data_IF_963156678488
#
_entry.id   IF_963156678488
#
_cell.length_a   1.000
_cell.length_b   1.000
_cell.length_c   1.000
_cell.angle_alpha   90.00
_cell.angle_beta   90.00
_cell.angle_gamma   90.00
#
_symmetry.space_group_name_H-M   'P 1'
#
loop_
_entity.id
_entity.type
_entity.pdbx_description
1 polymer ?
#
# COMPACT_ATOMS: atom_id res chain seq x y z
N UNK A 1 -3.02 27.89 8.02
CA UNK A 1 -2.81 26.72 8.26
C UNK A 1 -2.46 25.94 7.22
N UNK A 2 -0.57 25.24 7.65
CA UNK A 2 -0.59 24.47 6.32
C UNK A 2 -0.78 23.37 6.12
N UNK A 3 -1.49 22.69 4.80
CA UNK A 3 -2.05 21.78 5.09
C UNK A 3 -1.15 20.72 5.02
N UNK A 4 -1.28 19.68 5.93
CA UNK A 4 -0.68 18.51 6.04
C UNK A 4 -0.25 17.56 4.35
N UNK A 5 0.96 16.76 4.82
CA UNK A 5 1.18 16.28 3.48
C UNK A 5 0.75 15.36 2.79
N UNK A 6 -0.04 14.87 4.24
CA UNK A 6 -1.36 13.61 3.30
C UNK A 6 -2.75 14.40 2.88
N UNK A 7 -2.76 15.64 3.30
CA UNK A 7 -3.66 16.50 2.59
C UNK A 7 -3.54 17.05 1.01
N UNK A 8 -2.31 17.39 1.14
CA UNK A 8 -1.95 17.55 0.11
C UNK A 8 -2.23 17.09 -1.06
N UNK A 9 -1.03 15.57 -0.88
CA UNK A 9 -0.84 14.68 -1.58
C UNK A 9 -2.75 13.87 -2.28
N UNK A 10 -3.38 13.59 -1.08
CA UNK A 10 -4.88 13.48 -1.51
C UNK A 10 -5.44 14.39 -2.52
N UNK A 11 -5.35 15.61 -2.29
CA UNK A 11 -6.09 16.66 -3.47
C UNK A 11 -5.44 16.44 -4.54
N UNK A 12 -3.73 16.77 -4.34
CA UNK A 12 -3.67 16.62 -5.88
C UNK A 12 -4.15 15.74 -6.47
N UNK A 13 -3.81 14.13 -6.18
CA UNK A 13 -4.51 13.11 -6.07
C UNK A 13 -5.87 12.95 -7.21
N UNK A 14 -6.44 13.48 -6.26
CA UNK A 14 -8.16 13.69 -6.17
C UNK A 14 -8.60 14.72 -7.55
N UNK A 15 -7.61 15.84 -7.85
CA UNK A 15 -7.85 16.68 -8.64
C UNK A 15 -6.89 16.06 -10.31
N UNK A 16 -6.16 15.25 -9.93
CA UNK A 16 -5.55 14.84 -11.19
C UNK A 16 -6.07 13.75 -11.70
N UNK A 17 -6.58 13.09 -11.05
CA UNK A 17 -8.18 12.12 -11.23
C UNK A 17 -9.21 12.52 -11.75
N UNK A 18 -9.76 13.29 -11.48
CA UNK A 18 -10.84 13.73 -12.01
C UNK A 18 -10.56 14.84 -13.39
N UNK A 19 -9.49 15.47 -13.59
CA UNK A 19 -9.20 16.32 -14.73
C UNK A 19 -8.41 15.08 -16.04
N UNK A 20 -8.22 14.18 -15.44
CA UNK A 20 -7.40 12.83 -16.29
C UNK A 20 -7.45 11.87 -15.37
N UNK A 21 -8.40 11.07 -15.86
CA UNK A 21 -8.60 9.63 -15.19
C UNK A 21 -7.58 8.14 -15.36
N UNK A 22 -6.64 8.84 -16.66
CA UNK A 22 -5.94 7.73 -16.44
C UNK A 22 -4.51 8.04 -15.64
N UNK A 23 -4.25 9.14 -15.50
CA UNK A 23 -3.18 10.37 -14.77
C UNK A 23 -2.88 9.95 -12.95
N UNK A 24 -4.38 9.28 -12.32
CA UNK A 24 -4.62 9.47 -11.00
C UNK A 24 -3.31 8.86 -10.35
N UNK A 25 -3.33 6.90 -10.91
CA UNK A 25 -1.99 6.78 -10.12
C UNK A 25 -0.36 6.97 -10.43
N UNK A 26 -0.38 7.84 -11.24
CA UNK A 26 1.30 8.35 -11.39
C UNK A 26 1.29 9.65 -11.25
N UNK A 27 -0.04 10.30 -10.77
CA UNK A 27 0.24 11.72 -9.72
C UNK A 27 0.02 11.13 -8.27
N UNK A 28 -0.71 10.20 -8.08
CA UNK A 28 -0.72 9.55 -6.35
C UNK A 28 0.79 9.23 -6.55
N UNK A 29 1.25 8.59 -6.72
CA UNK A 29 2.78 7.91 -7.08
C UNK A 29 3.75 9.26 -6.80
N UNK A 30 3.88 10.06 -7.45
CA UNK A 30 4.74 11.69 -7.52
C UNK A 30 4.34 12.49 -6.26
N UNK A 31 2.87 12.54 -5.83
CA UNK A 31 3.08 13.07 -4.77
C UNK A 31 3.44 12.46 -3.47
N UNK A 32 3.50 11.11 -3.77
CA UNK A 32 3.99 10.31 -2.04
C UNK A 32 5.60 11.04 -2.03
N UNK A 33 6.33 11.23 -3.29
CA UNK A 33 7.60 11.34 -3.40
C UNK A 33 8.11 12.87 -3.29
N UNK A 34 6.63 13.65 -3.07
CA UNK A 34 6.99 15.15 -2.81
C UNK A 34 6.33 15.21 -1.21
N UNK A 35 6.07 14.71 -0.73
CA UNK A 35 5.92 14.14 0.86
C UNK A 35 7.07 14.29 1.61
N UNK A 36 8.40 14.26 1.05
CA UNK A 36 9.35 14.22 1.14
C UNK A 36 9.74 15.48 2.09
N UNK A 37 10.86 15.20 3.13
CA UNK A 37 11.46 16.81 3.89
C UNK A 37 12.30 16.94 2.86
N UNK A 38 12.20 18.33 3.07
CA UNK A 38 13.25 19.68 2.28
C UNK A 38 14.37 19.58 3.18
N UNK A 39 14.69 19.19 3.60
CA UNK A 39 16.12 18.27 4.09
C UNK A 39 16.58 16.95 3.23
N UNK A 40 15.47 16.01 2.52
CA UNK A 40 15.53 15.26 1.74
C UNK A 40 16.05 16.00 0.08
N UNK A 41 14.93 16.95 0.01
CA UNK A 41 14.67 17.42 -1.43
C UNK A 41 15.10 19.14 -1.26
N UNK A 42 16.36 19.77 -1.35
CA UNK A 42 16.29 20.69 -0.65
C UNK A 42 15.88 21.93 -1.75
N UNK A 43 15.72 21.39 -3.11
CA UNK A 43 15.81 22.24 -4.16
C UNK A 43 14.67 22.00 -5.07
N UNK A 44 14.17 22.72 -5.92
CA UNK A 44 13.61 22.46 -6.96
C UNK A 44 13.77 21.13 -7.75
N UNK A 45 15.21 21.79 -8.16
CA UNK A 45 16.20 20.70 -9.17
C UNK A 45 16.24 19.30 -8.74
N UNK A 46 16.55 19.06 -7.46
CA UNK A 46 16.35 17.93 -6.62
C UNK A 46 14.75 17.29 -7.02
N UNK A 47 13.78 17.88 -6.47
CA UNK A 47 12.21 17.70 -6.38
C UNK A 47 11.67 16.77 -7.78
N UNK A 48 12.75 17.61 -8.90
CA UNK A 48 12.20 17.24 -10.38
C UNK A 48 12.94 16.50 -10.55
N UNK A 49 14.31 15.93 -10.65
CA UNK A 49 14.82 14.95 -10.64
C UNK A 49 14.58 13.32 -9.90
N UNK A 50 13.32 13.49 -8.88
CA UNK A 50 13.30 12.79 -7.90
C UNK A 50 11.49 12.59 -8.78
N UNK A 51 11.06 13.34 -9.17
CA UNK A 51 9.62 13.23 -9.42
C UNK A 51 9.83 12.61 -11.28
N UNK A 52 10.84 12.72 -11.76
CA UNK A 52 11.55 12.03 -13.26
C UNK A 52 11.96 10.43 -12.82
N UNK A 53 12.83 10.24 -11.67
CA UNK A 53 12.98 9.30 -10.96
C UNK A 53 12.01 8.19 -11.01
N UNK A 54 10.89 8.85 -10.16
CA UNK A 54 9.47 8.01 -9.56
C UNK A 54 8.93 7.95 -11.04
N UNK A 55 8.62 8.43 -12.29
CA UNK A 55 8.32 8.41 -13.22
C UNK A 55 8.83 6.68 -14.19
N UNK A 56 10.36 7.30 -14.12
CA UNK A 56 10.93 5.76 -14.31
C UNK A 56 10.83 4.63 -14.09
N UNK A 57 10.61 4.98 -12.82
CA UNK A 57 10.54 3.69 -11.92
C UNK A 57 9.21 3.29 -11.93
N UNK A 58 8.46 3.81 -11.79
CA UNK A 58 6.55 3.88 -12.00
C UNK A 58 6.34 2.69 -12.97
N UNK A 59 6.73 3.40 -14.00
CA UNK A 59 6.61 2.47 -15.73
C UNK A 59 7.59 1.34 -15.79
N UNK A 60 8.67 1.13 -14.69
CA UNK A 60 9.45 0.16 -14.78
C UNK A 60 8.56 -1.06 -13.70
N UNK A 61 8.00 -0.72 -13.10
CA UNK A 61 7.78 -1.41 -12.18
C UNK A 61 5.93 -1.82 -12.13
N UNK A 62 5.28 -1.28 -13.24
CA UNK A 62 4.36 -1.86 -13.75
C UNK A 62 4.43 -2.85 -14.83
N UNK A 63 5.46 -2.24 -15.93
CA UNK A 63 5.52 -3.10 -17.07
C UNK A 63 6.38 -4.43 -16.87
N UNK A 64 7.27 -4.52 -15.30
CA UNK A 64 8.26 -5.07 -15.17
C UNK A 64 7.59 -7.02 -14.73
N UNK A 65 7.34 -7.88 -15.62
CA UNK A 65 6.58 -9.17 -14.88
C UNK A 65 5.03 -9.07 -13.99
N UNK A 66 4.22 -8.20 -14.23
CA UNK A 66 3.20 -8.07 -13.53
C UNK A 66 3.07 -8.62 -12.10
N UNK A 67 4.23 -8.76 -11.20
CA UNK A 67 4.16 -9.08 -10.16
C UNK A 67 3.64 -9.03 -8.96
N UNK A 68 3.18 -7.41 -9.03
CA UNK A 68 2.53 -6.65 -8.00
C UNK A 68 1.26 -6.38 -8.57
N UNK A 69 0.61 -6.86 -9.79
CA UNK A 69 0.10 -6.30 -10.33
C UNK A 69 -1.59 -6.58 -9.13
N UNK A 70 -2.25 -5.38 -8.95
CA UNK A 70 -3.55 -5.64 -7.98
C UNK A 70 -3.11 -5.60 -6.18
N UNK A 71 -1.73 -4.95 -5.93
CA UNK A 71 -1.19 -5.23 -4.84
C UNK A 71 -1.38 -3.95 -4.02
N UNK A 72 -2.21 -3.75 -3.34
CA UNK A 72 -1.80 -2.23 -2.53
C UNK A 72 -0.54 -1.78 -2.25
N UNK A 73 -0.55 -0.59 -1.96
CA UNK A 73 1.30 0.25 -1.13
C UNK A 73 1.54 0.16 -2.60
N UNK A 74 1.92 -0.30 -4.02
CA UNK A 74 2.72 -0.26 -4.68
C UNK A 74 3.31 0.63 -5.27
N UNK A 75 2.35 1.86 -4.93
CA UNK A 75 2.99 3.38 -5.54
C UNK A 75 3.92 4.29 -4.72
N UNK A 76 3.09 4.14 -3.53
CA UNK A 76 4.34 4.67 -2.52
C UNK A 76 5.58 3.81 -2.22
N UNK A 77 5.67 2.34 -2.59
CA UNK A 77 6.67 1.22 -2.53
C UNK A 77 7.40 2.34 -3.60
N UNK A 78 6.86 2.28 -4.71
CA UNK A 78 8.25 2.70 -6.08
C UNK A 78 8.48 4.58 -5.67
N UNK A 79 7.77 5.53 -4.89
CA UNK A 79 8.07 6.41 -4.70
C UNK A 79 8.89 6.62 -3.89
N UNK A 80 8.91 5.63 -2.74
CA UNK A 80 9.75 5.40 -1.31
C UNK A 80 11.02 4.86 -1.50
N UNK A 81 11.03 3.69 -3.23
CA UNK A 81 12.61 3.45 -3.43
C UNK A 81 12.84 4.49 -4.54
N UNK A 82 12.79 5.70 -5.22
CA UNK A 82 12.95 7.26 -6.12
C UNK A 82 13.50 7.57 -4.81
N UNK A 83 12.84 7.92 -4.09
CA UNK A 83 13.29 8.88 -2.94
C UNK A 83 14.78 8.44 -2.37
N UNK A 84 14.76 7.16 -1.91
CA UNK A 84 16.36 6.76 -1.16
C UNK A 84 17.12 6.59 -2.69
N UNK A 85 16.97 6.27 -3.71
CA UNK A 85 18.06 6.19 -4.88
C UNK A 85 18.62 8.01 -4.78
N UNK A 86 17.78 8.83 -4.66
CA UNK A 86 17.77 10.11 -4.57
C UNK A 86 18.81 10.38 -3.74
N UNK A 87 18.06 10.38 -2.55
CA UNK A 87 18.99 10.37 -1.22
C UNK A 87 20.49 10.15 -1.41
N UNK A 88 20.25 8.58 -1.91
CA UNK A 88 22.09 8.26 -1.65
C UNK A 88 22.53 8.63 -3.05
N UNK A 89 22.50 9.14 -3.98
CA UNK A 89 22.89 9.96 -5.01
C UNK A 89 23.36 11.11 -4.49
N UNK A 90 22.87 11.54 -3.47
CA UNK A 90 23.44 13.12 -2.76
C UNK A 90 24.61 12.80 -1.31
N UNK A 91 24.60 11.28 -1.37
CA UNK A 91 25.49 10.90 -0.14
C UNK A 91 24.69 10.77 1.55
N UNK A 92 23.55 11.20 0.89
CA UNK A 92 22.43 11.10 2.51
C UNK A 92 21.95 9.86 2.24
N UNK A 93 22.70 8.60 1.97
CA UNK A 93 22.35 6.98 2.47
C UNK A 93 22.08 7.09 3.79
N UNK A 94 20.56 7.33 4.22
CA UNK A 94 20.87 6.60 5.36
C UNK A 94 20.21 5.06 4.82
N UNK A 95 21.26 3.91 4.75
CA UNK A 95 21.03 2.60 5.28
C UNK A 95 21.45 2.83 6.85
N UNK A 96 20.39 2.27 7.73
CA UNK A 96 20.26 2.15 9.03
C UNK A 96 21.97 2.39 9.10
N UNK A 97 23.01 3.17 9.99
CA UNK A 97 24.22 3.16 10.36
C UNK A 97 23.97 2.36 11.39
N UNK A 98 24.65 1.20 11.63
CA UNK A 98 24.48 -0.03 12.53
C UNK A 98 25.97 0.70 13.99
N UNK A 99 24.66 1.70 14.43
CA UNK A 99 24.53 1.98 15.75
C UNK A 99 23.46 2.48 16.31
N UNK A 100 22.72 1.78 16.01
CA UNK A 100 21.33 1.42 17.14
C UNK A 100 21.81 0.25 17.57
N UNK A 101 21.68 -0.22 18.80
CA UNK A 101 21.86 -1.72 19.31
C UNK A 101 21.73 -3.12 18.70
N UNK A 102 20.43 -3.00 16.98
CA UNK A 102 20.28 -3.78 16.99
C UNK A 102 21.49 -3.40 15.28
N UNK A 103 22.15 -4.33 15.32
CA UNK A 103 23.22 -4.67 14.18
C UNK A 103 22.48 -5.34 13.57
N UNK A 104 22.54 -5.03 12.05
CA UNK A 104 22.14 -6.07 11.36
C UNK A 104 22.79 -7.20 10.88
N UNK A 105 23.52 -7.18 11.04
CA UNK A 105 25.11 -7.72 11.09
C UNK A 105 24.95 -9.34 12.10
N UNK A 106 24.26 -9.39 12.88
CA UNK A 106 23.82 -10.29 14.10
C UNK A 106 22.70 -10.93 13.45
N UNK A 107 22.31 -12.41 12.92
CA UNK A 107 21.24 -12.69 12.76
C UNK A 107 20.32 -12.59 14.27
N UNK A 108 19.44 -11.26 13.76
CA UNK A 108 18.57 -11.10 15.31
C UNK A 108 18.04 -12.19 14.91
N UNK A 109 17.80 -13.20 15.75
CA UNK A 109 16.99 -14.36 16.35
C UNK A 109 16.00 -13.38 16.95
N UNK A 110 15.47 -12.61 16.01
CA UNK A 110 14.08 -12.30 17.01
C UNK A 110 13.75 -13.36 17.29
N UNK A 111 14.21 -13.92 18.53
CA UNK A 111 13.18 -14.62 19.23
C UNK A 111 11.75 -13.93 19.45
N UNK A 112 10.81 -14.28 18.65
CA UNK A 112 9.36 -14.13 18.38
C UNK A 112 8.86 -14.82 19.41
N UNK A 113 9.41 -14.41 20.30
CA UNK A 113 9.37 -15.17 22.35
C UNK A 113 8.06 -14.53 22.01
N UNK A 114 6.99 -14.89 22.12
CA UNK A 114 5.17 -14.42 22.21
C UNK A 114 5.37 -13.30 23.74
N UNK A 115 5.66 -13.63 24.61
CA UNK A 115 6.04 -12.55 25.74
C UNK A 115 6.92 -11.10 25.36
N UNK A 116 7.91 -11.09 24.41
CA UNK A 116 8.73 -10.02 24.06
C UNK A 116 7.69 -8.90 22.53
N UNK A 117 6.71 -10.39 22.11
CA UNK A 117 6.00 -9.12 21.38
C UNK A 117 4.76 -8.77 21.86
N UNK A 118 4.08 -9.17 22.82
CA UNK A 118 3.22 -8.37 23.63
C UNK A 118 3.69 -7.47 24.79
N UNK A 119 5.00 -7.50 25.05
CA UNK A 119 5.64 -6.51 26.16
C UNK A 119 5.79 -5.34 25.03
N UNK A 120 6.16 -6.02 23.28
CA UNK A 120 6.78 -4.53 22.72
C UNK A 120 5.06 -3.85 22.15
N UNK A 121 4.39 -4.77 22.23
CA UNK A 121 2.87 -4.00 21.93
C UNK A 121 2.22 -3.05 23.20
N UNK A 122 2.15 -3.67 23.95
CA UNK A 122 1.85 -3.24 24.96
C UNK A 122 2.58 -1.51 25.42
N UNK A 123 4.21 -1.32 25.15
CA UNK A 123 5.13 -0.33 25.44
C UNK A 123 4.90 0.64 24.13
N UNK A 124 4.75 -0.31 23.28
CA UNK A 124 4.40 1.13 21.79
C UNK A 124 3.36 1.83 21.99
N UNK A 125 2.96 3.20 22.14
CA UNK A 125 2.54 4.08 22.01
C UNK A 125 1.81 4.32 21.11
N UNK A 126 2.66 3.91 19.17
CA UNK A 126 2.41 4.22 18.23
C UNK A 126 1.84 2.99 17.24
N UNK A 127 1.74 1.89 17.64
CA UNK A 127 1.44 0.64 17.22
C UNK A 127 -0.35 0.40 17.18
N UNK A 128 -1.00 0.28 18.60
CA UNK A 128 -2.26 0.31 18.24
C UNK A 128 -2.96 1.53 17.23
N UNK A 129 -2.64 2.42 17.77
CA UNK A 129 -3.02 3.82 16.87
C UNK A 129 -2.63 2.97 14.68
N UNK A 130 -1.80 3.53 14.94
CA UNK A 130 -1.42 2.76 13.06
C UNK A 130 -1.90 1.40 12.95
N UNK A 131 -2.45 0.58 14.01
CA UNK A 131 -2.71 -0.99 13.55
C UNK A 131 -4.30 -0.49 13.35
N UNK A 132 -5.23 0.71 14.21
CA UNK A 132 -6.15 0.92 14.04
C UNK A 132 -7.05 1.72 12.78
N UNK A 133 -6.47 2.77 12.52
CA UNK A 133 -6.41 3.87 11.00
C UNK A 133 -6.06 3.04 9.91
N UNK A 134 -4.79 1.71 10.05
CA UNK A 134 -4.42 1.23 8.81
C UNK A 134 -6.01 0.39 8.23
N UNK A 135 -6.68 -0.28 9.65
CA UNK A 135 -7.23 -1.21 9.17
C UNK A 135 -8.95 -0.29 8.90
N UNK A 136 -8.87 0.77 9.24
CA UNK A 136 -10.37 2.06 8.96
C UNK A 136 -10.00 2.57 7.47
N UNK A 137 -8.89 3.02 7.00
CA UNK A 137 -8.49 3.35 5.97
C UNK A 137 -8.79 2.32 5.07
N UNK A 138 -8.32 1.20 4.87
CA UNK A 138 -8.16 0.20 4.03
C UNK A 138 -9.92 -0.69 4.14
N UNK A 139 -10.65 -0.55 4.65
CA UNK A 139 -12.23 -0.65 5.28
C UNK A 139 -12.94 0.44 4.42
N UNK A 140 -12.89 1.76 4.71
CA UNK A 140 -13.17 2.92 4.04
C UNK A 140 -13.15 2.88 2.90
N UNK A 141 -11.69 2.88 2.29
CA UNK A 141 -11.43 2.43 0.89
C UNK A 141 -12.11 1.50 -0.17
N UNK A 142 -12.62 0.07 0.46
CA UNK A 142 -13.00 -1.00 0.05
C UNK A 142 -14.29 -0.77 -0.08
N UNK A 143 -14.97 0.10 1.21
CA UNK A 143 -16.59 0.00 1.44
C UNK A 143 -16.96 1.52 0.30
N UNK A 144 -16.03 2.09 0.26
CA UNK A 144 -16.39 3.01 -0.88
C UNK A 144 -16.63 3.43 -2.35
N UNK A 145 -15.43 1.61 -2.99
CA UNK A 145 -15.69 1.59 -4.37
C UNK A 145 -16.56 0.35 -4.83
N UNK A 146 -17.14 -0.26 -3.58
CA UNK A 146 -18.13 -1.30 -3.60
C UNK A 146 -19.39 -0.43 -3.60
N UNK A 147 -19.74 0.53 -2.53
CA UNK A 147 -21.08 0.88 -2.54
C UNK A 147 -21.12 2.02 -3.67
N UNK A 148 -20.34 3.01 -4.51
CA UNK A 148 -20.26 3.67 -5.57
C UNK A 148 -20.95 2.60 -6.60
N UNK A 149 -21.72 3.09 -7.72
CA UNK A 149 -22.36 2.74 -8.72
C UNK A 149 -21.44 3.25 -9.76
N UNK A 150 -21.05 4.56 -10.03
CA UNK A 150 -20.86 4.87 -10.71
C UNK A 150 -19.33 4.93 -10.69
N UNK A 151 -18.77 4.39 -12.21
CA UNK A 151 -17.71 4.23 -13.10
C UNK A 151 -16.27 5.25 -12.24
N UNK A 152 -17.09 6.03 -11.81
CA UNK A 152 -16.21 7.43 -11.13
C UNK A 152 -15.29 6.99 -10.34
N UNK A 153 -15.87 6.57 -8.94
CA UNK A 153 -15.91 6.28 -7.89
C UNK A 153 -15.50 5.06 -7.42
N UNK A 154 -15.90 4.07 -8.28
CA UNK A 154 -15.43 2.42 -8.05
C UNK A 154 -13.33 2.88 -8.70
N UNK A 155 -13.17 3.81 -9.08
CA UNK A 155 -11.80 3.93 -9.26
C UNK A 155 -11.19 4.27 -7.82
N UNK A 156 -10.43 2.76 -7.54
CA UNK A 156 -9.36 3.14 -6.35
C UNK A 156 -8.47 3.90 -5.77
N UNK A 157 -8.12 4.91 -6.92
CA UNK A 157 -7.03 5.77 -6.65
C UNK A 157 -7.90 7.29 -5.99
N UNK A 158 -9.30 7.56 -6.76
CA UNK A 158 -10.35 8.45 -6.23
C UNK A 158 -10.43 7.77 -4.44
N UNK A 159 -11.06 6.95 -4.39
CA UNK A 159 -11.49 6.43 -3.69
C UNK A 159 -10.39 6.57 -2.45
N UNK A 160 -9.56 6.25 -2.54
CA UNK A 160 -8.27 6.25 -1.38
C UNK A 160 -8.06 7.53 -1.23
N UNK A 161 -7.98 8.50 -2.15
CA UNK A 161 -7.64 9.77 -2.41
C UNK A 161 -8.79 10.75 -1.23
N UNK A 162 -10.19 10.56 -1.38
CA UNK A 162 -11.18 10.54 -0.43
C UNK A 162 -10.92 10.52 0.51
N UNK A 163 -10.52 8.86 0.92
CA UNK A 163 -10.46 8.42 2.38
C UNK A 163 -9.09 9.24 2.85
N UNK A 164 -8.17 9.34 1.97
CA UNK A 164 -7.18 10.27 2.50
C UNK A 164 -7.43 11.83 2.66
N UNK A 165 -8.31 12.48 2.22
CA UNK A 165 -8.65 13.60 2.59
C UNK A 165 -9.31 14.03 3.62
N UNK A 166 -10.56 12.75 3.66
CA UNK A 166 -11.65 13.14 5.35
C UNK A 166 -10.83 12.40 6.62
N UNK A 167 -9.68 11.93 6.23
CA UNK A 167 -8.46 11.40 7.27
C UNK A 167 -7.93 12.21 7.85
N UNK A 168 -7.07 13.30 6.80
CA UNK A 168 -6.68 14.59 7.15
C UNK A 168 -7.14 15.42 7.75
N UNK A 169 -8.37 15.88 7.24
CA UNK A 169 -9.62 16.68 7.78
C UNK A 169 -10.18 16.14 9.52
N UNK A 170 -10.74 15.01 9.42
CA UNK A 170 -11.32 14.99 10.26
C UNK A 170 -10.25 14.68 11.41
N UNK A 171 -8.99 13.76 10.94
CA UNK A 171 -8.21 13.47 12.43
C UNK A 171 -7.22 14.42 12.95
N UNK A 172 -7.03 15.17 11.63
CA UNK A 172 -5.99 16.20 11.56
C UNK A 172 -6.78 17.86 12.66
N UNK A 173 -7.80 17.60 12.47
CA UNK A 173 -8.97 18.65 13.13
C UNK A 173 -8.90 18.06 14.65
N UNK A 174 -9.66 16.81 14.93
CA UNK A 174 -9.93 16.50 16.16
C UNK A 174 -9.04 16.30 17.02
N UNK A 175 -7.74 17.06 16.91
CA UNK A 175 -6.68 16.73 18.03
C UNK A 175 -6.00 15.37 17.98
N UNK A 176 -6.26 14.81 17.16
CA UNK A 176 -5.40 13.64 16.84
C UNK A 176 -3.75 13.39 15.74
N UNK A 177 -2.87 13.14 16.39
CA UNK A 177 -1.74 13.19 15.85
C UNK A 177 -1.51 13.24 14.03
N UNK A 178 -0.77 13.61 13.16
CA UNK A 178 -0.44 13.47 11.55
C UNK A 178 -0.67 12.30 11.72
N UNK A 179 -0.03 11.66 12.31
CA UNK A 179 0.33 9.72 12.36
C UNK A 179 -0.82 9.29 12.04
N UNK A 180 -2.07 9.65 12.72
CA UNK A 180 -3.37 8.67 12.59
C UNK A 180 -3.80 8.51 11.24
N UNK A 181 -3.89 10.04 10.68
CA UNK A 181 -4.14 10.73 9.05
C UNK A 181 -3.26 9.65 8.30
N UNK A 182 -1.92 10.63 8.50
CA UNK A 182 -0.75 8.95 7.98
C UNK A 182 -1.19 7.71 7.85
N UNK A 183 -1.63 7.15 8.37
CA UNK A 183 -1.69 5.41 9.38
C UNK A 183 -3.16 5.30 8.11
N UNK A 184 -4.42 6.16 8.45
CA UNK A 184 -5.41 5.84 7.53
C UNK A 184 -5.34 6.03 6.37
N UNK A 185 -4.60 6.97 5.69
CA UNK A 185 -4.09 7.17 4.52
C UNK A 185 -3.21 6.05 3.71
N UNK A 186 -2.33 5.51 4.58
CA UNK A 186 -1.69 3.72 4.53
C UNK A 186 -2.63 3.04 4.28
N UNK A 187 -3.69 2.97 5.72
CA UNK A 187 -4.56 1.77 5.12
C UNK A 187 -5.44 1.99 4.19
N UNK A 188 -6.00 2.87 3.38
CA UNK A 188 -6.46 3.05 2.07
C UNK A 188 -5.58 2.85 0.54
N UNK A 189 -4.19 2.78 0.72
CA UNK A 189 -3.41 1.69 -0.27
C UNK A 189 -3.96 0.45 -0.44
N UNK A 190 -3.95 -0.05 1.52
CA UNK A 190 -4.19 -1.43 1.10
C UNK A 190 -5.48 -1.50 0.18
N UNK A 191 -6.54 -0.73 0.91
CA UNK A 191 -7.93 -0.89 0.35
C UNK A 191 -7.97 -0.32 -1.61
N UNK A 192 -6.99 -0.12 -1.75
CA UNK A 192 -6.54 -0.20 -3.47
C UNK A 192 -6.56 -1.40 -4.18
N UNK A 193 -6.30 -2.67 -3.31
CA UNK A 193 -6.00 -4.09 -3.95
C UNK A 193 -6.47 -4.56 -4.48
N UNK A 194 -7.10 -5.26 -5.38
CA UNK A 194 -7.81 -6.06 -6.03
C UNK A 194 -8.25 -7.57 -5.09
N UNK A 195 -9.68 -7.47 -5.36
CA UNK A 195 -10.24 -8.47 -4.23
C UNK A 195 -9.73 -10.02 -4.77
N UNK A 196 -9.32 -10.18 -5.75
CA UNK A 196 -8.88 -11.48 -6.53
C UNK A 196 -7.69 -11.85 -6.27
N UNK A 197 -6.61 -10.42 -6.39
CA UNK A 197 -5.18 -10.31 -6.26
C UNK A 197 -4.93 -10.73 -4.79
N UNK A 198 -5.69 -10.28 -3.79
CA UNK A 198 -5.36 -10.38 -2.03
C UNK A 198 -5.84 -11.24 -1.77
N UNK A 199 -7.02 -12.00 -1.91
CA UNK A 199 -6.85 -13.21 -1.60
C UNK A 199 -6.20 -14.04 -2.30
N UNK A 200 -7.15 -14.55 -3.40
CA UNK A 200 -6.92 -15.60 -4.32
C UNK A 200 -4.96 -15.82 -4.85
N UNK A 201 -4.82 -14.37 -4.51
CA UNK A 201 -3.05 -14.26 -5.23
C UNK A 201 -3.30 -14.09 -6.65
N UNK A 202 -2.15 -14.36 -7.19
CA UNK A 202 -2.03 -14.63 -8.40
C UNK A 202 -2.30 -15.82 -9.42
N UNK A 203 -3.51 -16.20 -10.15
CA UNK A 203 -3.33 -17.05 -10.74
C UNK A 203 -2.48 -17.19 -11.93
N UNK A 204 -1.54 -18.29 -11.97
CA UNK A 204 -0.92 -18.42 -13.14
C UNK A 204 -2.01 -18.09 -14.38
N UNK A 205 -1.36 -17.24 -14.95
CA UNK A 205 -2.10 -16.89 -16.42
C UNK A 205 -1.60 -17.81 -17.13
N UNK A 206 -2.61 -19.55 -17.09
CA UNK A 206 -2.33 -20.60 -17.93
C UNK A 206 -1.85 -19.32 -19.58
N UNK A 207 -0.73 -20.24 -19.87
CA UNK A 207 -0.23 -19.74 -21.30
C UNK A 207 -1.75 -20.09 -21.84
N UNK A 208 -1.76 -19.23 -23.24
CA UNK A 208 -3.06 -19.85 -23.75
C UNK A 208 -2.77 -21.24 -24.71
N UNK A 209 -3.57 -21.98 -24.49
CA UNK A 209 -3.63 -23.10 -24.87
C UNK A 209 -2.98 -23.36 -26.94
N UNK A 210 -1.88 -23.64 -27.28
CA UNK A 210 -1.55 -24.19 -28.18
C UNK A 210 -1.90 -23.18 -29.55
N UNK A 211 -0.96 -22.15 -30.17
CA UNK A 211 -1.30 -21.78 -31.45
C UNK A 211 -1.53 -22.89 -32.69
N UNK A 212 -2.49 -23.19 -32.73
CA UNK A 212 -3.08 -23.99 -33.96
C UNK A 212 -4.73 -24.24 -34.01
N UNK A 213 -4.90 -22.94 -34.95
CA UNK A 213 -6.34 -22.80 -35.54
C UNK A 213 -6.06 -21.77 -36.14
N UNK A 214 -5.56 -21.74 -37.85
CA UNK A 214 -5.30 -20.44 -38.73
C UNK A 214 -6.97 -19.47 -38.58
N UNK A 215 -7.24 -18.16 -38.85
CA UNK A 215 -7.91 -17.67 -40.28
C UNK A 215 -9.26 -17.09 -39.06
N UNK A 216 -9.12 -16.26 -38.16
CA UNK A 216 -10.19 -15.44 -37.99
C UNK A 216 -9.66 -13.38 -38.44
N UNK A 217 -10.32 -12.55 -38.73
CA UNK A 217 -9.66 -11.15 -38.31
C UNK A 217 -10.78 -10.29 -37.57
N UNK A 218 -11.40 -11.13 -36.72
CA UNK A 218 -12.52 -10.57 -35.91
C UNK A 218 -11.66 -10.91 -34.40
N UNK A 219 -11.85 -9.21 -33.88
CA UNK A 219 -12.15 -8.70 -32.42
C UNK A 219 -12.30 -10.36 -31.54
N UNK A 220 -11.85 -10.64 -30.50
CA UNK A 220 -12.07 -11.50 -29.43
C UNK A 220 -13.34 -10.53 -29.04
N UNK A 221 -14.91 -10.92 -28.97
CA UNK A 221 -16.06 -10.84 -28.77
C UNK A 221 -15.58 -10.74 -27.35
N UNK A 222 -15.87 -9.69 -25.99
CA UNK A 222 -16.20 -9.27 -25.22
C UNK A 222 -17.79 -10.23 -24.84
N UNK A 223 -17.61 -11.37 -24.33
CA UNK A 223 -18.90 -12.66 -24.43
C UNK A 223 -19.01 -13.86 -23.15
N UNK A 224 -17.75 -13.53 -22.22
CA UNK A 224 -17.77 -14.01 -21.13
C UNK A 224 -18.65 -12.97 -20.17
N UNK A 225 -19.68 -12.86 -19.95
CA UNK A 225 -20.38 -12.31 -18.66
C UNK A 225 -19.29 -12.53 -17.60
N UNK A 226 -19.25 -11.15 -16.58
CA UNK A 226 -18.24 -11.28 -15.53
C UNK A 226 -19.14 -11.98 -14.89
N UNK A 227 -18.70 -13.01 -13.29
CA UNK A 227 -19.21 -13.85 -12.67
C UNK A 227 -19.97 -12.81 -12.17
N UNK A 228 -21.44 -13.15 -12.11
CA UNK A 228 -22.63 -12.23 -11.40
C UNK A 228 -22.22 -12.54 -9.75
N UNK A 229 -21.65 -11.52 -9.43
CA UNK A 229 -21.30 -10.89 -8.34
C UNK A 229 -22.74 -11.30 -6.96
N UNK A 230 -22.19 -12.51 -6.22
CA UNK A 230 -23.55 -12.15 -5.38
C UNK A 230 -23.96 -11.40 -4.67
N UNK A 231 -25.07 -10.83 -4.45
CA UNK A 231 -26.23 -9.96 -3.96
C UNK A 231 -25.05 -9.45 -2.27
N UNK A 232 -24.32 -8.59 -2.40
CA UNK A 232 -23.84 -7.47 -1.44
C UNK A 232 -24.01 -7.97 0.17
N UNK A 233 -24.93 -9.06 0.81
CA UNK A 233 -24.51 -9.05 2.30
C UNK A 233 -23.98 -10.03 2.74
N UNK A 234 -23.72 -10.81 2.76
CA UNK A 234 -22.74 -12.21 3.02
C UNK A 234 -21.25 -11.95 2.73
N UNK A 235 -21.09 -12.30 1.17
CA UNK A 235 -19.75 -11.69 0.58
C UNK A 235 -19.04 -10.44 0.91
N UNK A 236 -19.76 -9.57 1.36
CA UNK A 236 -18.85 -8.40 1.68
C UNK A 236 -18.59 -8.34 3.23
N UNK A 237 -18.85 -9.19 3.87
CA UNK A 237 -18.58 -9.57 5.44
C UNK A 237 -16.51 -10.42 5.56
N UNK A 238 -16.72 -11.10 4.65
CA UNK A 238 -15.26 -11.63 4.64
C UNK A 238 -14.20 -10.69 3.67
N UNK A 239 -14.65 -10.22 2.91
CA UNK A 239 -13.95 -9.19 2.22
C UNK A 239 -13.83 -8.06 2.93
N UNK A 240 -14.47 -7.22 3.60
CA UNK A 240 -13.90 -6.40 4.50
C UNK A 240 -13.35 -6.82 5.55
N UNK A 241 -13.23 -7.90 6.19
CA UNK A 241 -12.83 -8.45 7.89
C UNK A 241 -11.45 -8.70 6.85
N UNK A 242 -10.76 -9.33 5.50
CA UNK A 242 -9.37 -8.73 4.99
C UNK A 242 -8.68 -7.79 4.84
N UNK A 243 -9.85 -7.28 3.95
CA UNK A 243 -9.02 -5.72 3.75
C UNK A 243 -8.44 -5.25 5.41
N UNK A 244 -9.39 -5.10 6.06
CA UNK A 244 -9.29 -4.88 7.35
C UNK A 244 -8.03 -4.99 8.32
N UNK A 245 -7.65 -6.81 8.11
CA UNK A 245 -6.72 -7.57 8.12
C UNK A 245 -5.27 -7.16 7.91
N UNK A 246 -5.36 -7.20 6.21
CA UNK A 246 -4.59 -7.01 5.52
C UNK A 246 -4.13 -5.18 6.14
N UNK A 247 -5.35 -4.17 6.29
CA UNK A 247 -4.81 -3.09 6.61
C UNK A 247 -4.09 -2.91 8.12
N UNK A 248 -4.27 -3.56 8.87
CA UNK A 248 -3.79 -3.49 10.32
C UNK A 248 -2.38 -4.29 10.44
N UNK A 249 -2.14 -5.22 9.62
CA UNK A 249 -0.81 -5.46 8.96
C UNK A 249 -0.03 -4.59 8.37
N UNK A 250 -0.14 -3.80 7.88
CA UNK A 250 0.09 -2.64 7.19
C UNK A 250 0.56 -1.94 8.16
N UNK A 251 -0.29 -1.41 8.97
CA UNK A 251 -0.41 -0.21 9.79
C UNK A 251 0.44 -1.11 11.01
N UNK A 252 0.30 -2.41 11.43
CA UNK A 252 1.07 -2.93 12.55
C UNK A 252 2.93 -2.45 11.79
N UNK A 253 2.90 -2.76 10.38
CA UNK A 253 4.41 -2.75 9.85
C UNK A 253 5.03 -1.36 9.90
N UNK A 254 4.06 -0.18 10.01
CA UNK A 254 4.11 1.61 9.95
C UNK A 254 4.68 1.47 11.66
N UNK A 255 3.34 1.34 12.40
CA UNK A 255 3.72 1.31 13.80
C UNK A 255 5.65 0.60 14.54
N UNK A 256 5.86 -0.45 14.01
CA UNK A 256 7.13 -1.12 13.95
C UNK A 256 8.22 -0.28 13.63
N UNK A 257 7.91 0.23 12.29
CA UNK A 257 9.34 0.97 11.87
C UNK A 257 9.33 2.26 12.17
N UNK A 258 7.96 3.22 12.75
CA UNK A 258 8.03 4.23 13.65
C UNK A 258 8.79 3.75 15.10
N UNK A 259 8.52 2.75 15.53
CA UNK A 259 9.24 2.55 17.38
C UNK A 259 10.84 1.95 16.64
N UNK A 260 10.76 1.56 15.91
CA UNK A 260 12.25 0.69 15.49
C UNK A 260 13.03 2.60 15.21
N UNK A 261 12.87 3.50 15.25
CA UNK A 261 13.29 4.45 14.74
C UNK A 261 13.81 4.78 13.34
N UNK A 262 13.41 3.49 12.22
CA UNK A 262 13.82 4.12 11.11
C UNK A 262 13.32 4.79 10.31
N UNK A 263 12.79 6.25 10.95
CA UNK A 263 12.34 7.14 9.98
C UNK A 263 12.77 8.15 11.15
N UNK A 264 13.44 8.44 11.84
CA UNK A 264 13.90 9.08 12.92
C UNK A 264 15.11 9.74 13.33
N UNK A 265 16.18 8.86 11.89
CA UNK A 265 17.21 9.73 12.05
C UNK A 265 16.92 11.28 10.94
N UNK A 266 18.09 11.98 11.62
CA UNK A 266 17.97 13.41 11.29
C UNK A 266 17.31 13.81 9.93
N UNK A 267 16.83 13.60 9.12
CA UNK A 267 16.16 13.66 7.64
C UNK A 267 14.74 12.82 7.98
N UNK A 268 13.89 13.71 9.20
CA UNK A 268 12.51 13.62 9.57
C UNK A 268 12.21 13.78 7.92
N UNK A 269 11.14 12.78 7.29
CA UNK A 269 9.98 12.73 6.60
C UNK A 269 10.19 12.05 4.76
N UNK A 270 10.31 10.83 4.89
CA UNK A 270 10.60 9.79 3.64
C UNK A 270 9.51 10.00 3.17
N UNK A 271 9.19 10.05 1.80
CA UNK A 271 8.18 10.25 0.67
C UNK A 271 7.38 8.35 0.42
N UNK A 272 6.81 8.11 0.57
CA UNK A 272 6.15 6.93 -0.14
C UNK A 272 6.25 6.23 0.89
N UNK A 273 6.91 6.51 2.35
CA UNK A 273 7.03 5.04 3.49
C UNK A 273 5.87 4.26 3.76
N UNK A 274 4.90 5.21 4.00
CA UNK A 274 3.48 5.05 4.14
C UNK A 274 2.78 3.38 2.99
N UNK A 275 3.04 3.88 1.98
CA UNK A 275 2.55 2.90 1.07
C UNK A 275 3.50 1.78 1.10
N UNK A 276 5.16 1.91 1.32
CA UNK A 276 5.84 0.73 1.48
C UNK A 276 5.62 0.00 2.44
N UNK A 277 4.76 0.00 3.53
CA UNK A 277 4.77 -0.31 4.83
C UNK A 277 3.07 -1.25 4.58
N UNK A 278 2.11 -0.09 3.93
CA UNK A 278 1.09 -0.92 3.65
C UNK A 278 1.33 -2.15 2.25
N UNK A 279 2.33 -1.77 1.15
CA UNK A 279 2.76 -3.01 0.62
C UNK A 279 3.54 -4.13 1.14
N UNK A 280 3.79 -3.95 2.02
CA UNK A 280 4.76 -5.20 2.90
C UNK A 280 3.43 -5.84 3.52
N UNK A 281 2.47 -4.73 4.31
CA UNK A 281 1.48 -5.71 5.31
C UNK A 281 0.36 -6.83 4.34
N UNK A 282 0.25 -6.04 2.80
CA UNK A 282 -0.54 -6.63 1.72
C UNK A 282 0.29 -8.39 1.42
N UNK A 283 2.01 -8.24 1.57
CA UNK A 283 2.51 -9.38 1.16
C UNK A 283 2.42 -10.18 2.49
N UNK A 284 2.71 -10.01 3.37
CA UNK A 284 2.57 -10.59 4.63
C UNK A 284 1.09 -11.37 4.63
N UNK A 285 0.07 -10.35 4.63
CA UNK A 285 -1.42 -11.16 4.60
C UNK A 285 -1.61 -12.04 3.78
N UNK A 286 -0.81 -11.80 2.02
CA UNK A 286 -1.19 -12.77 1.31
C UNK A 286 0.23 -14.07 1.69
N UNK A 287 1.25 -14.42 2.57
CA UNK A 287 2.02 -14.82 2.97
C UNK A 287 1.06 -15.91 3.99
N UNK A 288 0.78 -15.43 4.77
CA UNK A 288 -0.50 -15.84 5.68
C UNK A 288 -1.53 -16.80 5.22
N UNK A 289 -2.39 -16.12 4.57
CA UNK A 289 -3.70 -17.02 3.36
C UNK A 289 -2.73 -18.33 2.96
N UNK A 290 -1.75 -18.06 2.15
CA UNK A 290 -1.31 -19.52 1.33
C UNK A 290 -1.49 -20.15 2.17
N UNK A 291 -0.32 -20.00 3.34
CA UNK A 291 -0.18 -21.00 4.29
C UNK A 291 -1.13 -22.19 4.87
N UNK A 292 -2.57 -21.07 5.71
CA UNK A 292 -3.44 -21.34 5.89
C UNK A 292 -4.20 -22.52 5.00
N UNK A 293 -4.20 -22.08 3.45
CA UNK A 293 -5.12 -22.64 2.39
C UNK A 293 -4.24 -24.29 2.19
N UNK A 294 -2.65 -24.02 1.81
CA UNK A 294 -1.76 -25.13 2.23
C UNK A 294 -1.76 -26.15 3.17
N UNK A 295 -2.23 -25.91 4.54
CA UNK A 295 -2.43 -26.54 5.27
C UNK A 295 -3.67 -26.96 5.18
N UNK A 296 -4.74 -26.66 5.03
CA UNK A 296 -6.03 -27.33 4.94
C UNK A 296 -6.07 -28.37 4.02
N UNK A 297 -5.54 -28.35 2.88
CA UNK A 297 -5.69 -28.99 1.92
C UNK A 297 -4.64 -30.24 2.42
N UNK A 298 -3.43 -30.30 2.94
CA UNK A 298 -2.46 -31.63 3.57
C UNK A 298 -3.41 -31.84 4.49
N UNK A 299 -4.78 -31.44 5.43
CA UNK A 299 -5.42 -32.07 5.88
C UNK A 299 -6.49 -32.97 5.72
N UNK A 300 -7.08 -32.21 4.42
CA UNK A 300 -7.98 -32.87 3.75
C UNK A 300 -7.57 -34.62 3.14
N UNK A 301 -6.10 -34.34 2.87
CA UNK A 301 -5.57 -35.62 2.14
C UNK A 301 -4.79 -36.67 3.15
N UNK A 302 -4.72 -36.44 4.39
CA UNK A 302 -4.92 -37.14 5.27
C UNK A 302 -5.95 -38.12 5.61
N UNK A 303 -7.24 -37.30 5.50
CA UNK A 303 -8.37 -37.85 5.69
C UNK A 303 -9.07 -38.83 4.94
N UNK A 304 -8.66 -38.38 3.28
CA UNK A 304 -9.47 -39.27 2.17
C UNK A 304 -8.35 -40.81 2.59
#
# INVERSE_FOLDING_TARGET
MCASPVLASAAVTLAASLIAPGLGQAAMCGSFAGMSSPLLLPSFAVTLATGVCTSILFEAFIHYRNAALGLGGRLGATAFLAVNLIAASQGHFVVPASTSPFSFSSPIRFSLSLPALLQFIKTSPYLPLTVVYGALGSVATIALREASDDNAAADPVRAAAVVGLIGALTVGVYGHTSLGSLAAYGGAFVGMSLPSRLLYGAEPVLPPLSPDSSSDPALPAAGVPPPSLPSLSLTSGKLLASFSLAGALGGAVHGLTLHLGWWTLPVAGWGGKAGMCSFVGVLIFRGLVRSCSGLKNAWTKRRA
#
